data_IF_757997093284
#
_entry.id   IF_757997093284
#
_cell.length_a   1.000
_cell.length_b   1.000
_cell.length_c   1.000
_cell.angle_alpha   90.00
_cell.angle_beta   90.00
_cell.angle_gamma   90.00
#
_symmetry.space_group_name_H-M   'P 1'
#
loop_
_entity.id
_entity.type
_entity.pdbx_description
1 polymer ?
#
# COMPACT_ATOMS: atom_id res chain seq x y z
N UNK A 1 73.62 12.52 35.55
CA UNK A 1 73.87 10.69 34.91
C UNK A 1 73.30 10.23 36.71
N UNK A 2 72.31 9.07 36.71
CA UNK A 2 71.47 8.27 35.49
C UNK A 2 70.16 8.25 35.33
N UNK A 3 69.64 7.91 34.16
CA UNK A 3 68.33 7.85 33.61
C UNK A 3 67.86 6.44 34.75
N UNK A 4 66.54 6.46 35.19
CA UNK A 4 65.75 5.44 35.27
C UNK A 4 64.28 5.84 34.82
N UNK A 5 63.43 5.64 33.59
CA UNK A 5 62.44 5.34 33.17
C UNK A 5 61.49 4.24 33.61
N UNK A 6 60.76 4.39 34.23
CA UNK A 6 59.67 3.37 34.20
C UNK A 6 58.29 4.03 34.44
N UNK A 7 57.65 3.90 33.46
CA UNK A 7 56.14 4.11 32.69
C UNK A 7 55.85 2.42 33.12
N UNK A 8 54.19 2.52 33.34
CA UNK A 8 53.42 1.80 33.34
C UNK A 8 51.77 2.02 34.57
N UNK A 9 51.05 2.64 33.94
CA UNK A 9 50.29 2.64 33.12
C UNK A 9 49.57 1.58 33.64
N UNK A 10 48.42 2.49 33.95
CA UNK A 10 47.04 1.90 34.86
C UNK A 10 45.96 2.46 34.59
N UNK A 11 45.74 3.05 33.56
CA UNK A 11 44.37 3.64 33.27
C UNK A 11 43.44 2.71 33.74
N UNK A 12 42.96 2.52 35.36
CA UNK A 12 41.71 2.29 35.81
C UNK A 12 40.52 2.57 34.74
N UNK A 13 39.95 2.76 33.55
CA UNK A 13 38.92 2.62 33.03
C UNK A 13 38.21 1.85 33.64
N UNK A 14 37.11 1.36 34.58
CA UNK A 14 35.81 1.30 35.03
C UNK A 14 35.16 0.96 33.58
N UNK A 15 35.49 0.19 32.44
CA UNK A 15 34.78 0.39 31.94
C UNK A 15 33.27 -0.47 32.22
N UNK A 16 32.54 0.57 32.13
CA UNK A 16 30.82 0.53 31.86
C UNK A 16 30.91 -0.46 31.30
N UNK A 17 30.35 -1.49 32.31
CA UNK A 17 29.44 -2.55 31.35
C UNK A 17 28.26 -2.93 31.38
N UNK A 18 28.23 -1.31 29.58
CA UNK A 18 26.52 -1.33 29.67
C UNK A 18 25.57 -1.79 30.36
N UNK A 19 24.68 -1.00 30.88
CA UNK A 19 23.32 -1.05 31.35
C UNK A 19 22.32 -1.56 30.20
N UNK A 20 22.47 -1.89 29.27
CA UNK A 20 21.68 -2.46 28.08
C UNK A 20 21.46 -3.60 28.70
N UNK A 21 20.03 -4.12 28.27
CA UNK A 21 19.11 -5.50 28.65
C UNK A 21 19.86 -6.28 26.74
N UNK A 22 21.04 -7.73 27.44
CA UNK A 22 21.55 -8.40 26.29
C UNK A 22 20.38 -8.81 25.76
N UNK A 23 19.56 -8.38 24.35
CA UNK A 23 18.66 -9.18 23.88
C UNK A 23 18.80 -10.81 23.20
N UNK A 24 19.18 -11.55 23.56
CA UNK A 24 19.20 -12.64 22.48
C UNK A 24 17.82 -13.08 21.53
N UNK A 25 18.28 -12.41 20.71
CA UNK A 25 17.41 -12.89 19.45
C UNK A 25 16.98 -14.66 19.20
N UNK A 26 16.21 -15.36 18.79
CA UNK A 26 15.99 -16.33 18.51
C UNK A 26 15.25 -16.97 17.27
N UNK A 27 15.32 -17.63 16.49
CA UNK A 27 14.58 -17.82 15.21
C UNK A 27 13.44 -18.48 15.46
N UNK A 28 12.29 -18.45 14.90
CA UNK A 28 11.21 -18.97 15.38
C UNK A 28 11.20 -20.58 15.15
N UNK A 29 10.57 -21.46 15.59
CA UNK A 29 10.80 -22.53 15.56
C UNK A 29 9.27 -23.59 14.92
N UNK A 30 8.28 -22.19 14.49
CA UNK A 30 7.49 -22.75 13.27
C UNK A 30 6.67 -21.35 13.03
N UNK A 31 5.69 -21.98 12.25
CA UNK A 31 4.99 -20.57 11.01
C UNK A 31 4.60 -19.19 12.31
N UNK A 32 5.20 -18.26 12.55
CA UNK A 32 4.80 -17.05 13.64
C UNK A 32 3.31 -16.16 12.56
N UNK A 33 2.30 -16.35 13.60
CA UNK A 33 0.98 -15.47 13.13
C UNK A 33 1.71 -14.23 13.16
N UNK A 34 1.87 -14.02 11.56
CA UNK A 34 1.91 -12.34 11.23
C UNK A 34 0.65 -11.69 11.84
N UNK A 35 0.31 -11.20 12.82
CA UNK A 35 -0.23 -9.82 13.73
C UNK A 35 0.26 -9.06 12.16
N UNK A 36 -0.88 -8.27 11.97
CA UNK A 36 -0.90 -7.11 10.86
C UNK A 36 -1.54 -7.72 9.37
N UNK A 37 -0.89 -9.08 8.94
CA UNK A 37 -1.08 -9.14 7.67
C UNK A 37 -2.73 -9.75 7.75
N UNK A 38 -3.14 -9.38 6.67
CA UNK A 38 -4.94 -10.08 6.14
C UNK A 38 -4.61 -11.45 5.84
N UNK A 39 -5.13 -12.08 6.53
CA UNK A 39 -5.75 -13.74 5.35
C UNK A 39 -6.34 -13.87 4.52
N UNK A 40 -7.00 -12.65 4.16
CA UNK A 40 -8.20 -12.72 3.44
C UNK A 40 -7.86 -11.32 2.28
N UNK A 41 -7.87 -11.10 1.20
CA UNK A 41 -8.02 -10.40 0.54
C UNK A 41 -9.27 -9.30 0.68
N UNK A 42 -8.74 -7.80 1.06
CA UNK A 42 -9.68 -7.23 1.66
C UNK A 42 -10.28 -6.21 0.19
N UNK A 43 -9.80 -6.46 -1.45
CA UNK A 43 -10.62 -5.80 -1.99
C UNK A 43 -11.75 -6.56 -3.18
N UNK A 44 -12.90 -6.46 -2.88
CA UNK A 44 -13.91 -6.41 -3.68
C UNK A 44 -13.70 -6.44 -4.94
N UNK A 45 -14.37 -7.87 -5.48
CA UNK A 45 -14.03 -8.45 -6.88
C UNK A 45 -14.77 -7.84 -7.28
N UNK A 46 -13.77 -6.71 -9.14
CA UNK A 46 -14.34 -6.21 -10.27
C UNK A 46 -15.47 -6.74 -10.62
N UNK A 47 -15.91 -8.21 -10.57
CA UNK A 47 -17.01 -8.80 -11.20
C UNK A 47 -17.94 -8.77 -10.50
N UNK A 48 -18.13 -8.17 -9.49
CA UNK A 48 -19.80 -8.16 -8.19
C UNK A 48 -20.55 -6.57 -8.75
N UNK A 49 -19.59 -5.59 -9.57
CA UNK A 49 -20.10 -4.74 -9.72
C UNK A 49 -20.85 -4.92 -11.60
N UNK A 50 -22.58 -4.78 -11.43
CA UNK A 50 -23.04 -4.79 -12.68
C UNK A 50 -22.64 -4.15 -13.32
N UNK A 51 -22.32 -4.74 -14.87
CA UNK A 51 -22.04 -3.74 -16.10
C UNK A 51 -22.97 -2.30 -16.46
N UNK A 52 -22.08 -1.43 -15.73
CA UNK A 52 -22.81 -0.14 -15.83
C UNK A 52 -23.34 0.12 -17.15
N UNK A 53 -24.36 -0.06 -17.64
CA UNK A 53 -25.28 0.28 -19.00
C UNK A 53 -24.85 1.60 -19.18
N UNK A 54 -24.38 2.19 -20.26
CA UNK A 54 -23.96 3.28 -20.74
C UNK A 54 -25.48 4.21 -21.12
N UNK A 55 -25.56 5.36 -20.46
CA UNK A 55 -26.84 6.21 -20.61
C UNK A 55 -26.40 7.23 -21.57
N UNK A 56 -27.26 7.67 -22.19
CA UNK A 56 -27.84 8.25 -23.21
C UNK A 56 -27.75 9.61 -22.88
N UNK A 57 -27.10 10.46 -23.28
CA UNK A 57 -27.04 12.20 -22.81
C UNK A 57 -28.04 12.61 -23.47
N UNK A 58 -28.72 12.63 -24.94
CA UNK A 58 -29.71 13.02 -25.29
C UNK A 58 -31.26 12.47 -24.65
N UNK A 59 -31.10 11.09 -24.60
CA UNK A 59 -32.99 10.69 -24.26
C UNK A 59 -32.93 10.27 -23.29
N UNK A 60 -31.51 10.05 -22.00
CA UNK A 60 -31.03 9.27 -20.92
C UNK A 60 -31.75 7.64 -21.05
N UNK A 61 -32.04 7.00 -22.11
CA UNK A 61 -32.19 5.75 -22.41
C UNK A 61 -30.58 4.70 -21.93
N UNK A 62 -31.01 3.78 -21.56
CA UNK A 62 -29.50 3.11 -21.44
C UNK A 62 -29.07 2.52 -22.94
N UNK A 63 -27.94 1.42 -22.67
CA UNK A 63 -27.72 0.88 -24.31
C UNK A 63 -26.98 1.45 -25.36
N UNK A 64 -27.02 3.15 -25.56
CA UNK A 64 -26.57 3.24 -26.39
C UNK A 64 -26.32 4.99 -26.44
N UNK A 65 -25.35 5.44 -27.39
CA UNK A 65 -24.47 6.85 -27.23
C UNK A 65 -25.60 8.18 -28.23
N UNK A 66 -25.33 9.21 -27.75
CA UNK A 66 -25.83 10.56 -28.28
C UNK A 66 -26.15 10.51 -29.48
N UNK A 67 -24.77 9.58 -30.51
CA UNK A 67 -25.08 9.82 -31.85
C UNK A 67 -25.43 8.71 -32.78
N UNK A 68 -25.80 7.92 -31.70
CA UNK A 68 -26.55 6.41 -32.62
C UNK A 68 -28.04 6.91 -31.53
N UNK A 69 -28.17 7.83 -31.29
CA UNK A 69 -29.53 7.65 -30.83
C UNK A 69 -30.48 8.20 -31.80
N UNK A 70 -31.73 6.92 -31.58
CA UNK A 70 -32.88 7.38 -32.90
C UNK A 70 -33.64 8.29 -32.21
N UNK A 71 -33.66 8.68 -31.48
CA UNK A 71 -34.31 10.39 -30.94
C UNK A 71 -34.36 11.64 -31.26
N UNK A 72 -32.64 11.48 -31.10
CA UNK A 72 -32.03 12.66 -31.83
C UNK A 72 -31.95 12.94 -33.28
N UNK A 73 -31.45 11.38 -34.01
CA UNK A 73 -32.20 11.78 -35.42
C UNK A 73 -33.42 12.01 -35.80
N UNK A 74 -34.41 11.61 -35.32
CA UNK A 74 -35.97 11.95 -36.01
C UNK A 74 -35.75 13.39 -35.41
N UNK A 75 -35.34 13.76 -34.22
CA UNK A 75 -35.60 15.55 -34.27
C UNK A 75 -34.81 16.24 -35.12
N UNK A 76 -33.67 15.72 -35.58
CA UNK A 76 -32.98 16.14 -36.70
C UNK A 76 -33.52 16.70 -38.13
N UNK A 77 -34.09 15.49 -37.94
CA UNK A 77 -35.19 14.72 -39.49
C UNK A 77 -36.27 15.92 -39.48
N UNK A 78 -36.93 16.57 -38.54
CA UNK A 78 -37.91 17.38 -38.24
C UNK A 78 -37.97 19.19 -38.82
N UNK A 79 -36.28 19.49 -38.27
CA UNK A 79 -35.77 20.44 -38.55
C UNK A 79 -35.20 20.96 -39.93
N UNK A 80 -35.20 19.99 -40.58
CA UNK A 80 -34.90 19.91 -42.43
C UNK A 80 -35.35 20.04 -43.04
N UNK A 81 -36.93 20.57 -42.33
CA UNK A 81 -38.50 20.81 -43.17
C UNK A 81 -38.47 22.24 -43.45
#
# INVERSE_FOLDING_TARGET
>A
MSLENASQGSCMGASQIDMMPQLSVRDPLGPTTKKWHPKIASRIKSSLEAPKKRTCSYCQGLGHYATSCLKRKADESLQDT
#
